data_IF_918935676033
#
_entry.id   IF_918935676033
#
_cell.length_a   1.000
_cell.length_b   1.000
_cell.length_c   1.000
_cell.angle_alpha   90.00
_cell.angle_beta   90.00
_cell.angle_gamma   90.00
#
_symmetry.space_group_name_H-M   'P 1'
#
loop_
_entity.id
_entity.type
_entity.pdbx_description
1 polymer ?
#
# COMPACT_ATOMS: atom_id res chain seq x y z
N UNK A 1 66.58 -17.21 -48.94
CA UNK A 1 66.52 -15.86 -48.62
C UNK A 1 65.33 -15.43 -47.65
N UNK A 2 66.33 -15.65 -46.58
CA UNK A 2 66.06 -14.68 -45.24
C UNK A 2 66.47 -13.57 -44.88
N UNK A 3 65.65 -12.53 -45.31
CA UNK A 3 66.20 -11.23 -44.89
C UNK A 3 65.81 -10.76 -43.14
N UNK A 4 66.72 -10.75 -42.80
CA UNK A 4 67.46 -10.37 -41.20
C UNK A 4 66.02 -9.33 -41.35
N UNK A 5 65.03 -9.09 -40.31
CA UNK A 5 64.43 -7.92 -39.84
C UNK A 5 65.80 -7.03 -39.08
N UNK A 6 66.03 -6.51 -39.03
CA UNK A 6 67.12 -5.01 -38.38
C UNK A 6 67.09 -4.63 -36.85
N UNK A 7 68.16 -4.59 -36.22
CA UNK A 7 67.91 -4.11 -35.15
C UNK A 7 67.63 -3.12 -35.02
N UNK A 8 66.69 -1.83 -35.42
CA UNK A 8 66.39 -0.76 -35.44
C UNK A 8 65.24 -0.97 -34.09
N UNK A 9 64.75 -1.29 -33.43
CA UNK A 9 63.60 -1.44 -32.45
C UNK A 9 64.09 -1.07 -31.57
N UNK A 10 65.52 -2.19 -31.43
CA UNK A 10 65.37 -1.76 -30.17
C UNK A 10 66.62 -0.30 -29.62
N UNK A 11 67.24 0.49 -31.21
CA UNK A 11 67.53 2.25 -30.42
C UNK A 11 66.85 3.32 -30.52
N UNK A 12 65.75 2.90 -30.70
CA UNK A 12 64.43 4.24 -30.55
C UNK A 12 64.38 3.71 -28.95
N UNK A 13 64.67 2.99 -27.98
CA UNK A 13 64.01 2.81 -26.58
C UNK A 13 65.49 3.30 -26.00
N UNK A 14 66.76 3.14 -26.81
CA UNK A 14 67.72 3.64 -25.80
C UNK A 14 68.55 5.37 -25.76
N UNK A 15 67.61 5.99 -26.63
CA UNK A 15 67.72 7.41 -26.64
C UNK A 15 66.55 8.43 -26.35
N UNK A 16 65.99 7.92 -24.99
CA UNK A 16 65.15 8.76 -24.33
C UNK A 16 66.41 9.54 -23.08
N UNK A 17 66.91 10.18 -23.37
CA UNK A 17 67.85 10.87 -21.97
C UNK A 17 67.44 10.73 -20.47
N UNK A 18 68.32 9.83 -19.38
CA UNK A 18 67.15 9.78 -18.13
C UNK A 18 66.48 11.06 -17.92
N UNK A 19 67.30 11.99 -17.66
CA UNK A 19 67.08 13.32 -17.75
C UNK A 19 64.84 13.28 -17.59
N UNK A 20 64.23 12.99 -18.95
CA UNK A 20 63.50 13.04 -19.03
C UNK A 20 62.14 11.80 -18.72
N UNK A 21 62.97 10.67 -17.96
CA UNK A 21 62.47 9.69 -17.73
C UNK A 21 61.20 10.16 -16.69
N UNK A 22 61.86 11.02 -15.47
CA UNK A 22 61.39 11.14 -14.21
C UNK A 22 59.88 12.20 -14.76
N UNK A 23 60.33 13.41 -15.26
CA UNK A 23 58.55 14.10 -15.80
C UNK A 23 57.86 13.44 -16.82
N UNK A 24 58.20 12.67 -17.54
CA UNK A 24 57.18 11.48 -18.18
C UNK A 24 56.59 10.90 -17.84
N UNK A 25 57.19 9.69 -16.28
CA UNK A 25 56.52 8.44 -15.65
C UNK A 25 55.71 9.76 -14.28
N UNK A 26 56.17 10.49 -14.22
CA UNK A 26 55.40 11.88 -13.21
C UNK A 26 54.19 12.20 -14.39
N UNK A 27 53.84 12.55 -15.08
CA UNK A 27 52.92 13.11 -16.11
C UNK A 27 52.04 11.45 -16.62
N UNK A 28 52.51 10.40 -16.76
CA UNK A 28 51.55 9.51 -16.86
C UNK A 28 50.93 8.89 -15.56
N UNK A 29 51.77 9.11 -14.91
CA UNK A 29 51.17 8.35 -13.36
C UNK A 29 49.87 10.03 -12.80
N UNK A 30 50.33 11.02 -13.13
CA UNK A 30 49.41 12.04 -12.92
C UNK A 30 47.77 11.81 -13.84
N UNK A 31 48.19 11.46 -15.14
CA UNK A 31 47.09 10.94 -15.73
C UNK A 31 46.26 9.53 -15.29
N UNK A 32 47.11 8.32 -14.78
CA UNK A 32 46.25 7.49 -14.10
C UNK A 32 45.39 8.09 -13.32
N UNK A 33 46.35 9.01 -12.09
CA UNK A 33 45.50 9.33 -11.12
C UNK A 33 44.26 9.92 -11.09
N UNK A 34 44.20 10.92 -12.23
CA UNK A 34 43.18 11.93 -12.34
C UNK A 34 42.20 10.98 -13.38
N UNK A 35 41.98 9.72 -14.02
CA UNK A 35 40.95 8.90 -14.54
C UNK A 35 41.17 7.94 -13.32
N UNK A 36 41.37 7.34 -12.49
CA UNK A 36 41.31 6.39 -11.24
C UNK A 36 40.49 7.50 -10.82
N UNK A 37 40.96 8.95 -10.27
CA UNK A 37 39.65 9.51 -9.47
C UNK A 37 38.11 9.86 -10.18
N UNK A 38 38.35 10.01 -11.21
CA UNK A 38 37.69 10.33 -12.37
C UNK A 38 36.28 9.10 -12.33
N UNK A 39 37.09 8.06 -12.33
CA UNK A 39 36.43 6.86 -12.35
C UNK A 39 35.73 6.36 -11.24
N UNK A 40 36.35 6.55 -10.03
CA UNK A 40 35.62 6.07 -8.62
C UNK A 40 34.91 7.36 -8.55
N UNK A 41 34.83 8.21 -8.72
CA UNK A 41 33.79 9.40 -8.42
C UNK A 41 32.34 8.92 -9.20
N UNK A 42 32.31 8.47 -10.22
CA UNK A 42 31.29 8.12 -10.92
C UNK A 42 30.72 6.59 -10.06
N UNK A 43 31.55 6.32 -9.83
CA UNK A 43 30.94 4.95 -9.53
C UNK A 43 30.08 4.66 -7.73
N UNK A 44 30.95 6.11 -7.34
CA UNK A 44 30.89 6.57 -5.82
C UNK A 44 29.01 6.98 -5.96
N UNK A 45 28.79 8.28 -6.89
CA UNK A 45 27.78 8.61 -7.39
C UNK A 45 26.81 7.36 -7.95
N UNK A 46 26.75 6.54 -8.97
CA UNK A 46 25.97 5.71 -9.47
C UNK A 46 25.69 4.93 -8.27
N UNK A 47 26.44 4.59 -7.46
CA UNK A 47 26.18 3.52 -5.75
C UNK A 47 25.10 4.28 -5.15
N UNK A 48 25.58 5.90 -4.66
CA UNK A 48 24.26 6.57 -4.25
C UNK A 48 22.77 6.60 -4.84
N UNK A 49 23.04 6.80 -5.93
CA UNK A 49 21.82 6.77 -6.94
C UNK A 49 20.96 5.33 -6.64
N UNK A 50 21.50 4.18 -6.93
CA UNK A 50 21.01 2.98 -6.59
C UNK A 50 20.52 2.46 -5.71
N UNK A 51 21.24 3.46 -3.65
CA UNK A 51 20.83 3.39 -2.73
C UNK A 51 19.52 4.29 -2.60
N UNK A 52 19.15 4.87 -2.95
CA UNK A 52 18.19 5.96 -2.80
C UNK A 52 16.88 5.22 -3.96
N UNK A 53 17.08 4.97 -4.95
CA UNK A 53 16.57 4.29 -5.65
C UNK A 53 15.70 2.97 -4.59
N UNK A 54 16.65 1.96 -4.03
CA UNK A 54 16.46 0.58 -3.70
C UNK A 54 15.21 1.36 -2.15
N UNK A 55 15.79 2.57 -1.58
CA UNK A 55 15.50 2.82 -0.47
C UNK A 55 13.80 3.23 -0.52
N UNK A 56 14.17 4.35 -1.84
CA UNK A 56 12.40 4.93 -2.53
C UNK A 56 11.41 3.56 -2.43
N UNK A 57 12.41 2.33 -2.97
CA UNK A 57 11.44 1.24 -3.82
C UNK A 57 10.84 0.67 -2.32
N UNK A 58 11.67 0.58 -1.26
CA UNK A 58 11.07 0.01 0.01
C UNK A 58 10.06 0.70 0.90
N UNK A 59 10.49 1.98 0.35
CA UNK A 59 9.16 2.76 1.22
C UNK A 59 7.76 2.64 0.56
N UNK A 60 7.94 2.67 -0.63
CA UNK A 60 6.77 2.60 -1.83
C UNK A 60 5.90 0.88 -0.99
N UNK A 61 6.99 -0.09 -1.13
CA UNK A 61 6.54 -0.76 -0.65
C UNK A 61 5.84 -1.16 0.46
N UNK A 62 6.24 -1.03 1.58
CA UNK A 62 5.30 -0.36 2.92
C UNK A 62 4.54 0.03 2.96
N UNK A 63 4.03 1.04 2.30
CA UNK A 63 2.97 1.80 1.81
C UNK A 63 1.94 1.22 1.08
N UNK A 64 2.03 0.45 0.42
CA UNK A 64 1.34 -0.46 -0.33
C UNK A 64 1.23 -1.67 0.59
N UNK A 65 1.80 -2.18 1.37
CA UNK A 65 1.54 -3.08 2.71
C UNK A 65 0.66 -2.62 3.33
N UNK A 66 0.34 -1.04 4.07
CA UNK A 66 0.01 -0.70 4.68
C UNK A 66 -1.54 -0.02 4.44
N UNK A 67 -0.90 0.00 2.92
CA UNK A 67 -2.99 0.54 2.17
C UNK A 67 -3.67 -1.11 2.05
N UNK A 68 -2.98 -2.22 2.18
CA UNK A 68 -3.27 -3.30 1.28
C UNK A 68 -4.19 -4.12 3.18
N UNK A 69 -3.15 -3.99 3.43
CA UNK A 69 -3.42 -4.38 5.48
C UNK A 69 -4.78 -3.20 6.24
N UNK A 70 -4.61 -2.33 5.31
CA UNK A 70 -5.95 -1.50 6.04
C UNK A 70 -7.62 -2.09 5.85
N UNK A 71 -8.01 -1.87 7.47
CA UNK A 71 -9.62 -2.30 7.42
C UNK A 71 -10.53 -1.42 6.16
N UNK A 72 -11.23 -2.19 4.80
CA UNK A 72 -12.27 -1.61 4.30
C UNK A 72 -13.26 -1.56 4.94
N UNK A 73 -14.77 -1.17 4.79
CA UNK A 73 -15.79 -0.68 5.20
C UNK A 73 -16.56 -0.59 4.17
N UNK A 74 -17.52 -1.63 3.80
CA UNK A 74 -18.61 -2.18 2.91
C UNK A 74 -20.32 -1.64 3.41
N UNK A 75 -21.24 -0.75 3.40
CA UNK A 75 -22.30 -0.54 3.28
C UNK A 75 -23.31 -1.26 2.44
N UNK A 76 -24.51 -1.98 3.28
CA UNK A 76 -25.40 -2.49 2.30
C UNK A 76 -26.82 -1.64 2.96
N UNK A 77 -28.01 -1.80 1.92
CA UNK A 77 -29.06 -1.71 1.41
C UNK A 77 -29.77 -2.61 2.43
N UNK A 78 -30.59 -2.73 3.59
CA UNK A 78 -31.64 -3.79 3.65
C UNK A 78 -32.97 -3.77 4.22
N UNK A 79 -33.90 -3.42 3.30
CA UNK A 79 -35.70 -3.06 3.54
C UNK A 79 -35.99 -3.84 4.41
N UNK A 80 -36.46 -3.63 5.88
CA UNK A 80 -36.65 -4.67 7.03
C UNK A 80 -38.24 -3.91 7.43
N UNK A 81 -39.14 -3.69 8.07
CA UNK A 81 -40.01 -4.10 8.89
C UNK A 81 -40.55 -2.17 8.58
N UNK A 82 -40.24 -2.06 7.30
CA UNK A 82 -41.07 -0.82 6.53
C UNK A 82 -39.94 0.40 7.19
N UNK A 83 -39.02 -0.01 7.67
CA UNK A 83 -37.89 0.86 7.89
C UNK A 83 -36.62 0.45 6.45
N UNK A 84 -35.74 2.03 6.50
CA UNK A 84 -34.65 0.90 5.39
C UNK A 84 -33.24 1.29 6.29
N UNK A 85 -32.34 -0.05 6.48
CA UNK A 85 -31.23 0.00 7.35
C UNK A 85 -29.98 -0.07 6.47
N UNK A 86 -28.78 0.84 6.76
CA UNK A 86 -27.67 0.97 6.34
C UNK A 86 -26.12 -0.21 7.20
N UNK A 87 -26.35 -0.82 7.11
CA UNK A 87 -25.68 -2.00 7.54
C UNK A 87 -24.36 -1.43 7.12
N UNK A 88 -23.25 -1.43 8.20
CA UNK A 88 -22.03 -1.19 7.81
C UNK A 88 -20.96 -2.62 8.13
N UNK A 89 -20.33 -3.31 7.11
CA UNK A 89 -19.19 -4.37 7.52
C UNK A 89 -17.98 -3.76 7.36
N UNK A 90 -17.07 -3.64 8.21
CA UNK A 90 -15.50 -3.98 8.28
C UNK A 90 -15.10 -4.86 8.58
N UNK A 91 -13.72 -4.92 7.29
CA UNK A 91 -12.88 -6.38 7.07
C UNK A 91 -11.67 -5.85 6.69
N UNK A 92 -11.00 -6.97 6.79
CA UNK A 92 -9.42 -6.88 6.92
C UNK A 92 -9.24 -7.31 4.93
N UNK A 93 -9.30 -7.13 4.26
CA UNK A 93 -8.76 -7.71 2.82
C UNK A 93 -7.70 -8.94 2.81
N UNK A 94 -6.66 -8.85 3.18
CA UNK A 94 -5.76 -9.37 3.27
C UNK A 94 -5.95 -10.92 4.14
N UNK A 95 -6.24 -10.36 5.35
CA UNK A 95 -6.36 -11.27 6.05
C UNK A 95 -8.25 -12.67 5.71
N UNK A 96 -8.72 -11.78 5.54
CA UNK A 96 -9.81 -12.54 4.98
C UNK A 96 -10.94 -12.87 6.03
N UNK A 97 -11.00 -11.28 7.02
CA UNK A 97 -11.59 -11.09 8.28
C UNK A 97 -12.25 -10.28 8.31
N UNK A 98 -13.67 -10.57 8.97
CA UNK A 98 -14.62 -9.52 9.18
C UNK A 98 -14.44 -9.30 10.67
N UNK A 99 -14.22 -7.87 10.94
CA UNK A 99 -13.99 -7.25 11.64
C UNK A 99 -15.12 -6.65 13.03
N UNK A 100 -15.89 -6.11 12.22
CA UNK A 100 -17.36 -5.81 13.14
C UNK A 100 -18.41 -5.63 11.96
N UNK A 101 -19.38 -5.59 12.61
CA UNK A 101 -21.04 -5.89 11.49
C UNK A 101 -21.88 -4.80 12.43
N UNK A 102 -22.17 -3.51 11.85
CA UNK A 102 -23.03 -2.31 12.84
C UNK A 102 -23.95 -2.50 11.91
N UNK A 103 -25.29 -2.24 12.45
CA UNK A 103 -26.67 -2.32 11.60
C UNK A 103 -27.00 -0.60 11.42
N UNK A 104 -26.69 0.00 12.24
CA UNK A 104 -26.88 1.60 11.81
C UNK A 104 -28.04 1.67 12.50
N UNK A 105 -28.04 2.79 12.13
CA UNK A 105 -29.44 3.34 12.82
C UNK A 105 -30.65 3.46 11.17
N UNK A 106 -31.77 2.97 11.56
CA UNK A 106 -32.97 2.73 10.50
C UNK A 106 -33.08 4.02 9.80
N UNK A 107 -33.51 4.53 8.70
CA UNK A 107 -34.01 5.69 7.69
C UNK A 107 -35.52 4.97 7.33
N UNK A 108 -36.42 6.53 7.34
CA UNK A 108 -37.60 6.43 7.08
C UNK A 108 -37.59 5.78 5.35
N UNK A 109 -38.65 5.04 5.29
CA UNK A 109 -39.20 4.49 4.20
C UNK A 109 -39.32 5.60 3.22
N UNK A 110 -39.93 6.51 3.34
CA UNK A 110 -40.87 7.43 2.40
C UNK A 110 -40.09 8.77 1.91
N UNK A 111 -39.23 9.30 2.67
CA UNK A 111 -38.45 10.07 2.84
C UNK A 111 -37.14 10.31 3.25
N UNK A 112 -36.64 8.71 3.37
CA UNK A 112 -35.00 8.41 3.17
C UNK A 112 -34.43 9.19 4.55
N UNK A 113 -35.33 9.88 5.47
CA UNK A 113 -34.28 11.09 6.60
C UNK A 113 -33.82 9.58 7.69
N UNK A 114 -32.79 9.72 8.33
CA UNK A 114 -32.57 9.05 9.27
C UNK A 114 -33.33 9.31 10.51
N UNK A 115 -34.24 8.01 11.35
CA UNK A 115 -34.44 8.15 11.90
C UNK A 115 -34.39 8.90 13.71
N UNK A 116 -35.02 9.18 14.65
CA UNK A 116 -34.43 8.89 15.76
C UNK A 116 -35.08 8.28 16.57
N UNK A 117 -34.20 7.65 18.03
CA UNK A 117 -35.00 7.18 18.53
C UNK A 117 -35.44 7.97 19.43
N UNK A 118 -37.17 8.90 20.02
CA UNK A 118 -37.42 9.01 20.59
C UNK A 118 -38.56 7.66 22.14
N UNK A 119 -38.09 7.99 22.94
CA UNK A 119 -38.52 7.07 24.17
C UNK A 119 -38.95 5.69 23.47
N UNK A 120 -40.02 5.09 22.65
CA UNK A 120 -40.33 3.56 22.68
C UNK A 120 -40.28 3.70 20.82
N UNK A 121 -40.40 5.05 20.56
CA UNK A 121 -40.59 4.99 18.42
C UNK A 121 -39.49 5.55 17.68
N UNK A 122 -39.46 4.93 17.03
CA UNK A 122 -38.45 5.45 15.86
C UNK A 122 -39.29 6.70 15.21
N UNK A 123 -39.09 7.99 15.47
CA UNK A 123 -39.49 9.08 14.96
C UNK A 123 -38.44 9.53 13.78
N UNK A 124 -39.25 10.01 12.54
CA UNK A 124 -39.05 10.54 10.99
C UNK A 124 -39.18 12.01 11.89
N UNK A 125 -37.97 12.94 11.78
CA UNK A 125 -38.04 14.22 11.39
C UNK A 125 -38.39 15.24 10.33
N UNK A 126 -38.43 14.49 9.44
CA UNK A 126 -38.95 15.24 7.87
C UNK A 126 -40.63 15.03 7.32
N UNK A 127 -41.24 13.70 7.87
CA UNK A 127 -42.45 13.19 7.25
C UNK A 127 -43.41 13.02 8.51
N UNK A 128 -42.56 13.12 9.68
CA UNK A 128 -43.43 12.53 11.27
C UNK A 128 -43.65 11.23 11.51
N UNK A 129 -43.39 10.41 10.55
CA UNK A 129 -43.79 9.11 10.67
C UNK A 129 -43.33 8.55 12.03
N UNK A 130 -44.10 7.66 12.56
CA UNK A 130 -43.40 6.80 13.77
C UNK A 130 -43.59 5.23 13.49
N UNK A 131 -42.26 4.25 13.82
CA UNK A 131 -42.25 3.09 13.45
C UNK A 131 -41.99 3.00 15.65
N UNK A 132 -42.67 1.56 15.92
CA UNK A 132 -42.52 1.02 16.92
C UNK A 132 -40.91 0.71 17.27
N UNK A 133 -40.82 1.21 18.03
CA UNK A 133 -38.80 0.90 18.90
C UNK A 133 -38.77 0.39 19.90
N UNK A 134 -39.35 -1.13 20.12
CA UNK A 134 -39.57 -1.40 21.64
C UNK A 134 -38.35 -2.46 21.85
N UNK A 135 -38.45 -3.18 23.03
CA UNK A 135 -37.56 -4.12 23.06
C UNK A 135 -36.62 -5.23 21.98
N UNK A 136 -37.92 -5.28 21.20
CA UNK A 136 -38.03 -6.27 19.75
C UNK A 136 -36.70 -5.33 18.35
N UNK A 137 -36.31 -4.57 18.81
CA UNK A 137 -35.49 -3.72 18.04
C UNK A 137 -34.20 -3.86 17.90
N UNK A 138 -33.23 -4.70 19.23
CA UNK A 138 -32.43 -5.22 19.63
C UNK A 138 -32.56 -6.77 18.74
N UNK A 139 -33.76 -7.68 18.71
CA UNK A 139 -33.74 -8.43 17.82
C UNK A 139 -33.97 -7.95 16.29
N UNK A 140 -34.71 -7.21 16.18
CA UNK A 140 -34.66 -6.38 14.58
C UNK A 140 -32.95 -6.03 14.07
N UNK A 141 -32.40 -5.49 14.86
CA UNK A 141 -30.44 -5.54 14.90
C UNK A 141 -29.96 -6.34 14.44
N UNK A 142 -30.38 -7.69 15.78
CA UNK A 142 -29.93 -9.02 15.57
C UNK A 142 -29.71 -9.42 14.06
N UNK A 143 -31.30 -9.61 13.34
CA UNK A 143 -31.76 -9.86 12.07
C UNK A 143 -31.13 -9.13 10.91
N UNK A 144 -31.29 -7.58 11.46
CA UNK A 144 -30.48 -6.87 9.85
C UNK A 144 -28.70 -7.35 9.86
N UNK A 145 -27.73 -7.56 11.21
CA UNK A 145 -26.65 -7.93 11.23
C UNK A 145 -26.36 -9.32 10.28
N UNK A 146 -27.05 -10.70 10.63
CA UNK A 146 -27.68 -11.73 9.99
C UNK A 146 -27.69 -11.82 8.73
N UNK A 147 -28.62 -10.61 8.30
CA UNK A 147 -28.66 -10.64 6.88
C UNK A 147 -27.83 -10.06 6.21
N UNK A 148 -27.38 -9.12 7.20
CA UNK A 148 -26.05 -8.39 6.39
C UNK A 148 -24.78 -9.59 6.24
N UNK A 149 -23.80 -10.14 6.63
CA UNK A 149 -23.47 -11.17 7.29
C UNK A 149 -23.60 -12.16 5.87
N UNK A 150 -24.87 -12.84 5.88
CA UNK A 150 -24.98 -12.96 4.68
C UNK A 150 -24.53 -13.24 3.25
N UNK A 151 -25.16 -11.51 3.12
CA UNK A 151 -24.89 -11.12 1.89
C UNK A 151 -23.66 -10.79 1.70
N UNK A 152 -23.18 -10.04 2.88
CA UNK A 152 -21.13 -10.23 2.47
C UNK A 152 -20.65 -11.25 1.84
N UNK A 153 -21.02 -12.35 2.87
CA UNK A 153 -20.26 -13.49 2.39
C UNK A 153 -21.32 -13.85 1.07
N UNK A 154 -22.27 -14.41 0.81
CA UNK A 154 -22.49 -14.67 -0.51
C UNK A 154 -21.67 -13.85 -1.50
N UNK A 155 -21.32 -12.60 -1.86
CA UNK A 155 -20.83 -11.79 -2.52
C UNK A 155 -18.90 -11.69 -2.46
N UNK A 156 -18.91 -12.16 -1.40
CA UNK A 156 -17.22 -12.07 -1.02
C UNK A 156 -16.91 -13.25 0.26
N UNK A 157 -16.51 -14.47 -0.64
CA UNK A 157 -16.66 -15.56 -0.72
C UNK A 157 -15.20 -15.60 0.23
N UNK A 158 -15.06 -16.75 1.29
CA UNK A 158 -13.76 -16.90 2.09
C UNK A 158 -13.44 -16.00 3.40
N UNK A 159 -14.66 -15.15 3.41
CA UNK A 159 -14.30 -14.08 4.65
C UNK A 159 -15.02 -14.82 6.12
N UNK A 160 -14.27 -14.78 7.11
CA UNK A 160 -14.39 -15.76 8.38
C UNK A 160 -14.57 -14.33 9.37
N UNK A 161 -15.29 -14.68 10.11
CA UNK A 161 -15.58 -14.01 11.00
C UNK A 161 -14.90 -13.93 12.37
N UNK A 162 -14.16 -12.98 12.83
CA UNK A 162 -12.78 -12.75 13.93
C UNK A 162 -13.77 -13.23 15.14
N UNK A 163 -13.22 -13.96 15.52
CA UNK A 163 -14.06 -14.35 17.26
C UNK A 163 -14.49 -13.70 18.24
N UNK A 164 -15.85 -13.47 18.52
CA UNK A 164 -16.31 -12.57 19.32
C UNK A 164 -17.09 -11.50 18.61
N UNK A 165 -17.46 -11.21 17.55
CA UNK A 165 -18.07 -10.34 17.18
C UNK A 165 -19.52 -10.58 17.19
N UNK A 166 -20.11 -11.69 17.10
CA UNK A 166 -21.74 -12.40 16.94
C UNK A 166 -21.67 -12.41 19.05
N UNK A 167 -20.86 -12.12 19.89
CA UNK A 167 -21.62 -12.74 21.35
C UNK A 167 -22.51 -11.59 21.52
N UNK A 168 -23.98 -12.01 21.30
CA UNK A 168 -24.91 -11.84 21.70
C UNK A 168 -25.14 -11.20 23.44
#
# INVERSE_FOLDING_TARGET
MMESLEPKALAILGAIPPELWLPGALGIAALFAFLFFKTWSTLRRERRAVADLVQRSQEMEKELIAIRAAAQTREFRIERFDLIWYPTVTYLPHSKRIVSIVPGAPHCRSCFAALSLKGEFWSCPSCGRQSPGSLGDLMVMDAITKETLKHFQERMRGYDLAPGILKA
#
